data_IF_058460646507
#
_entry.id   IF_058460646507
#
_cell.length_a   1.000
_cell.length_b   1.000
_cell.length_c   1.000
_cell.angle_alpha   90.00
_cell.angle_beta   90.00
_cell.angle_gamma   90.00
#
_symmetry.space_group_name_H-M   'P 1'
#
loop_
_entity.id
_entity.type
_entity.pdbx_description
1 polymer ?
#
# COMPACT_ATOMS: atom_id res chain seq x y z
N UNK A 1 -0.64 -16.08 0.45
CA UNK A 1 -1.18 -15.08 -0.07
C UNK A 1 -0.46 -14.98 -1.25
N UNK A 2 0.82 -14.97 -1.55
CA UNK A 2 1.51 -14.46 -3.13
C UNK A 2 1.38 -15.38 -3.97
N UNK A 3 1.28 -16.73 -4.04
CA UNK A 3 0.60 -17.34 -4.92
C UNK A 3 -0.52 -16.87 -5.43
N UNK A 4 -1.51 -16.86 -4.86
CA UNK A 4 -3.14 -15.99 -5.08
C UNK A 4 -2.71 -14.56 -5.95
N UNK A 5 -1.72 -13.64 -5.64
CA UNK A 5 -1.34 -12.50 -5.88
C UNK A 5 -0.97 -12.58 -7.65
N UNK A 6 -0.12 -13.51 -7.64
CA UNK A 6 1.08 -13.83 -8.80
C UNK A 6 -0.44 -13.65 -10.07
N UNK A 7 -1.31 -14.89 -9.45
CA UNK A 7 -2.34 -14.96 -10.41
C UNK A 7 -3.32 -14.11 -11.13
N UNK A 8 -4.11 -13.24 -9.96
CA UNK A 8 -5.41 -12.40 -10.07
C UNK A 8 -4.02 -10.76 -10.39
N UNK A 9 -3.15 -10.41 -9.98
CA UNK A 9 -2.41 -9.23 -9.78
C UNK A 9 -2.76 -8.80 -11.20
N UNK A 10 -2.77 -9.56 -12.47
CA UNK A 10 -2.71 -9.24 -13.95
C UNK A 10 -3.85 -7.99 -14.25
N UNK A 11 -5.35 -8.29 -13.81
CA UNK A 11 -6.51 -7.96 -14.01
C UNK A 11 -6.44 -6.27 -13.23
N UNK A 12 -5.52 -6.45 -12.83
CA UNK A 12 -5.41 -4.78 -12.22
C UNK A 12 -4.78 -3.73 -12.41
N UNK A 13 -5.13 -2.26 -12.83
CA UNK A 13 -4.55 -1.48 -12.86
C UNK A 13 -3.34 -0.92 -12.04
N UNK A 14 -3.49 -1.63 -11.05
CA UNK A 14 -1.62 -1.33 -10.12
C UNK A 14 -2.30 -2.18 -9.12
N UNK A 15 -0.96 -3.17 -8.56
CA UNK A 15 -0.91 -4.61 -7.65
C UNK A 15 0.38 -3.97 -6.85
N UNK A 16 0.23 -4.12 -5.68
CA UNK A 16 0.95 -3.71 -4.52
C UNK A 16 1.07 -5.34 -3.96
N UNK A 17 2.13 -5.69 -2.63
CA UNK A 17 2.19 -6.97 -1.93
C UNK A 17 3.14 -6.42 -1.03
N UNK A 18 2.62 -6.25 -0.13
CA UNK A 18 3.30 -5.49 1.21
C UNK A 18 3.66 -6.70 2.41
N UNK A 19 5.18 -6.99 2.43
CA UNK A 19 5.11 -8.21 3.29
C UNK A 19 5.56 -7.55 4.28
N UNK A 20 5.26 -8.28 5.65
CA UNK A 20 5.68 -8.14 7.28
C UNK A 20 5.19 -6.86 7.45
N UNK A 21 4.09 -6.52 7.64
CA UNK A 21 3.42 -5.15 7.76
C UNK A 21 3.90 -4.68 9.67
N UNK A 22 3.56 -5.94 10.31
CA UNK A 22 3.81 -5.17 11.49
C UNK A 22 5.42 -5.33 12.14
N UNK A 23 6.45 -6.04 11.19
CA UNK A 23 8.24 -5.70 11.42
C UNK A 23 7.95 -4.06 10.62
N UNK A 24 7.64 -4.01 9.50
CA UNK A 24 7.91 -3.07 8.84
C UNK A 24 7.49 -1.58 9.21
N UNK A 25 6.09 -1.48 9.45
CA UNK A 25 5.76 -0.17 10.28
C UNK A 25 6.19 0.16 11.50
N UNK A 26 7.09 -0.98 12.25
CA UNK A 26 7.94 -1.02 13.44
C UNK A 26 8.73 -0.34 13.54
N UNK A 27 9.60 -0.40 12.49
CA UNK A 27 10.98 0.06 11.94
C UNK A 27 11.37 1.07 11.05
N UNK A 28 10.02 1.10 10.32
CA UNK A 28 10.07 2.11 9.12
C UNK A 28 9.11 3.20 9.28
N UNK A 29 8.11 3.26 10.44
CA UNK A 29 6.70 3.76 10.56
C UNK A 29 5.92 3.20 9.76
N UNK A 30 4.61 4.00 9.75
CA UNK A 30 3.54 3.11 8.65
C UNK A 30 3.40 4.46 7.14
N UNK A 31 3.85 5.73 7.17
CA UNK A 31 3.93 6.59 6.15
C UNK A 31 5.07 5.88 4.73
N UNK A 32 6.08 5.43 5.59
CA UNK A 32 7.03 4.50 4.51
C UNK A 32 6.78 3.64 3.66
N UNK A 33 5.40 2.75 4.35
CA UNK A 33 4.33 2.14 3.55
C UNK A 33 3.62 2.15 2.70
N UNK A 34 3.24 3.25 3.06
CA UNK A 34 2.36 4.62 2.48
C UNK A 34 2.83 4.51 1.24
N UNK A 35 4.33 5.52 1.34
CA UNK A 35 4.94 5.48 -0.09
C UNK A 35 5.55 4.71 -1.14
N UNK A 36 5.57 3.54 -0.25
CA UNK A 36 6.41 2.16 -1.28
C UNK A 36 4.41 1.89 -1.92
N UNK A 37 3.86 1.68 -1.21
CA UNK A 37 2.11 1.59 -2.07
C UNK A 37 2.25 2.21 -3.26
N UNK A 38 2.27 3.42 -2.71
CA UNK A 38 1.65 4.56 -3.77
C UNK A 38 2.73 4.89 -5.32
N UNK A 39 4.11 4.61 -4.29
CA UNK A 39 5.04 3.91 -5.52
C UNK A 39 4.71 3.24 -6.78
N UNK A 40 4.41 2.26 -6.13
CA UNK A 40 4.13 0.78 -6.82
C UNK A 40 3.01 1.48 -7.73
N UNK A 41 1.53 1.44 -7.32
CA UNK A 41 0.93 2.18 -8.16
C UNK A 41 0.50 2.74 -8.55
N UNK A 42 0.82 3.84 -8.13
CA UNK A 42 0.79 5.05 -8.83
C UNK A 42 2.12 5.35 -10.29
N UNK A 43 2.87 4.04 -10.13
CA UNK A 43 4.10 3.67 -11.19
C UNK A 43 5.22 5.45 -11.08
N UNK A 44 5.25 5.61 -9.86
CA UNK A 44 6.15 6.51 -10.28
C UNK A 44 6.73 6.68 -8.92
N UNK A 45 8.35 6.95 -8.90
CA UNK A 45 9.55 7.09 -8.70
C UNK A 45 10.10 7.79 -7.37
N UNK A 46 9.36 8.81 -6.86
CA UNK A 46 9.25 9.45 -5.48
C UNK A 46 7.59 9.82 -5.20
N UNK A 47 7.10 8.92 -4.45
CA UNK A 47 5.88 9.84 -3.84
C UNK A 47 6.54 9.81 -2.16
N UNK A 48 6.32 10.70 -1.69
CA UNK A 48 6.98 11.11 -0.58
C UNK A 48 5.49 11.62 0.36
N UNK A 49 5.53 11.04 1.49
CA UNK A 49 4.64 10.45 2.59
C UNK A 49 4.91 11.33 4.00
N UNK A 50 4.66 12.78 4.51
CA UNK A 50 4.78 13.08 5.42
C UNK A 50 4.32 13.11 6.51
N UNK A 51 3.04 12.24 6.66
CA UNK A 51 1.82 11.89 7.64
C UNK A 51 1.25 11.09 6.79
N UNK A 52 0.30 10.16 7.53
CA UNK A 52 -0.57 9.17 7.09
C UNK A 52 -2.08 9.23 6.53
N UNK A 53 -2.29 10.46 6.79
CA UNK A 53 -3.61 11.07 6.84
C UNK A 53 -3.24 12.02 5.22
N UNK A 54 -1.59 12.36 4.72
CA UNK A 54 -1.88 12.87 3.61
C UNK A 54 -1.84 11.96 2.57
N UNK A 55 -0.73 11.00 2.78
CA UNK A 55 -1.14 9.13 2.12
C UNK A 55 -1.66 8.74 1.83
N UNK A 56 -3.13 8.60 2.34
CA UNK A 56 -4.44 8.42 2.27
C UNK A 56 -5.36 9.29 1.30
N UNK A 57 -4.90 10.69 1.51
CA UNK A 57 -5.66 11.49 0.28
C UNK A 57 -5.09 11.31 -0.80
N UNK A 58 -4.07 10.93 -1.09
CA UNK A 58 -3.08 10.97 -2.34
C UNK A 58 -4.01 9.53 -2.83
N UNK A 59 -3.72 8.70 -1.94
CA UNK A 59 -4.36 6.73 -2.38
C UNK A 59 -5.87 6.99 -2.81
N UNK A 60 -6.34 7.90 -2.41
CA UNK A 60 -8.47 7.76 -2.89
C UNK A 60 -8.28 9.36 -3.72
N UNK A 61 -7.67 9.94 -4.14
CA UNK A 61 -7.76 11.21 -5.13
C UNK A 61 -6.84 10.39 -6.53
N UNK A 62 -5.86 9.59 -6.06
CA UNK A 62 -5.51 8.86 -7.95
C UNK A 62 -5.62 7.93 -8.12
N UNK A 63 -6.19 7.10 -7.19
CA UNK A 63 -6.55 5.69 -7.02
C UNK A 63 -8.22 5.42 -7.27
N UNK A 64 -9.05 6.37 -7.42
CA UNK A 64 -10.13 6.55 -7.10
C UNK A 64 -11.08 5.99 -8.54
N UNK A 65 -10.34 6.26 -9.68
CA UNK A 65 -10.90 5.25 -10.90
C UNK A 65 -9.97 4.34 -11.58
N UNK A 66 -9.62 3.53 -11.02
CA UNK A 66 -8.19 2.34 -10.63
C UNK A 66 -8.72 1.26 -10.50
N UNK A 67 -8.14 0.07 -10.81
CA UNK A 67 -8.50 -1.20 -10.01
C UNK A 67 -7.62 -1.41 -9.67
N UNK A 68 -7.19 -1.56 -8.10
CA UNK A 68 -5.80 -1.77 -7.51
C UNK A 68 -6.04 -2.55 -6.51
N UNK A 69 -5.09 -3.70 -6.91
CA UNK A 69 -4.91 -4.55 -5.38
C UNK A 69 -3.80 -4.88 -4.50
N UNK A 70 -4.38 -4.75 -3.61
CA UNK A 70 -2.86 -4.27 -2.29
C UNK A 70 -3.62 -6.03 -1.57
N UNK A 71 -2.36 -6.11 -1.48
CA UNK A 71 -2.10 -7.36 -0.31
C UNK A 71 -1.07 -7.00 1.09
N UNK A 72 -1.74 -6.89 1.89
CA UNK A 72 -0.57 -6.44 3.46
C UNK A 72 -0.91 -7.89 4.31
N UNK A 73 0.40 -8.28 4.24
CA UNK A 73 1.03 -9.51 5.12
C UNK A 73 1.41 -9.28 6.53
N UNK A 74 0.55 -10.14 7.15
CA UNK A 74 1.19 -10.18 8.90
C UNK A 74 0.69 -8.74 9.18
N UNK A 75 -0.60 -8.41 8.97
CA UNK A 75 -1.04 -7.44 9.43
C UNK A 75 -1.41 -7.55 11.26
N UNK A 76 -0.98 -7.30 12.03
CA UNK A 76 -1.34 -7.17 13.42
C UNK A 76 -2.46 -6.13 14.60
N UNK A 77 -2.24 -4.88 14.07
CA UNK A 77 -3.83 -4.00 14.45
C UNK A 77 -4.20 -3.52 13.73
N UNK A 78 -5.47 -2.31 14.06
CA UNK A 78 -5.98 -1.90 13.05
C UNK A 78 -5.62 -0.35 12.60
N UNK A 79 -4.36 -0.46 13.27
CA UNK A 79 -3.71 1.41 12.64
C UNK A 79 -3.12 1.26 11.76
N UNK A 80 -2.40 0.07 11.51
CA UNK A 80 -1.99 -0.28 10.39
C UNK A 80 -3.05 -0.25 9.08
N UNK A 81 -4.15 -1.16 9.27
CA UNK A 81 -5.16 -0.97 8.49
C UNK A 81 -5.45 0.04 8.13
N UNK A 82 -5.71 0.93 9.23
CA UNK A 82 -6.33 2.45 8.90
C UNK A 82 -5.72 2.95 7.51
N UNK A 83 -4.30 2.46 8.36
CA UNK A 83 -3.24 3.80 7.36
C UNK A 83 -2.83 3.18 5.94
N UNK A 84 -3.31 1.95 5.67
CA UNK A 84 -2.95 1.48 4.33
C UNK A 84 -4.22 1.18 3.68
N UNK A 85 -5.67 1.32 4.00
CA UNK A 85 -6.46 0.82 3.39
C UNK A 85 -7.69 2.35 3.65
#
# INVERSE_FOLDING_TARGET
>A
ASSIYDEISSDFDGCCFVENVREESSKNGLEKLQEEILSVVLKQKKVKVRRVEEGRRVVICKLRHKKVLIVLDDVDNLDQLKALA
#
